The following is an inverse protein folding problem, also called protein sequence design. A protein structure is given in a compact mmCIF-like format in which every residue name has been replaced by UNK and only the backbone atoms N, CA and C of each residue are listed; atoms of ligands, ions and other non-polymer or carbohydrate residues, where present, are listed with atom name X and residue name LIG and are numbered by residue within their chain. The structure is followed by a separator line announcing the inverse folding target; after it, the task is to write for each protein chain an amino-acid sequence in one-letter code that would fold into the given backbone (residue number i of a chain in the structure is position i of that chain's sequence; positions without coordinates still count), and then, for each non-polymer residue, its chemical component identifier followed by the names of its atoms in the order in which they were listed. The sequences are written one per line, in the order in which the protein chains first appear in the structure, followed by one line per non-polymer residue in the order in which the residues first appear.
data_IF_059888166204
#
_entry.id   IF_059888166204
#
_cell.length_a   1.000
_cell.length_b   1.000
_cell.length_c   1.000
_cell.angle_alpha   90.00
_cell.angle_beta   90.00
_cell.angle_gamma   90.00
#
_symmetry.space_group_name_H-M   'P 1'
#
loop_
_entity.id
_entity.type
_entity.pdbx_description
1 polymer ?
#
# COMPACT_ATOMS: atom_id res chain seq x y z
N UNK A 1 -8.45 -39.49 3.73
CA UNK A 1 -8.40 -38.47 3.17
C UNK A 1 -8.51 -36.85 3.71
N UNK A 2 -7.26 -36.61 3.10
CA UNK A 2 -7.12 -35.38 3.85
C UNK A 2 -6.46 -34.28 2.80
N UNK A 3 -7.40 -33.81 2.54
CA UNK A 3 -7.26 -32.33 1.36
C UNK A 3 -6.30 -31.28 1.72
N UNK A 4 -5.21 -31.29 1.43
CA UNK A 4 -3.99 -30.09 1.37
C UNK A 4 -4.58 -28.97 0.58
N UNK A 5 -5.11 -27.91 1.27
CA UNK A 5 -4.91 -27.05 0.07
C UNK A 5 -3.60 -26.66 -0.13
N UNK A 6 -3.09 -26.08 -1.09
CA UNK A 6 -2.40 -25.42 -1.20
C UNK A 6 -3.20 -23.85 -1.53
N UNK A 7 -2.23 -22.99 -0.40
CA UNK A 7 -2.15 -21.59 -1.14
C UNK A 7 -1.30 -21.21 -1.95
N UNK A 8 -1.85 -20.96 -3.18
CA UNK A 8 -1.02 -20.36 -4.52
C UNK A 8 0.04 -18.71 -3.81
N UNK A 9 1.06 -18.67 -3.91
CA UNK A 9 1.72 -17.22 -3.76
C UNK A 9 1.04 -16.37 -4.95
N UNK A 10 0.43 -15.24 -4.64
CA UNK A 10 -0.11 -14.24 -5.18
C UNK A 10 1.44 -13.56 -5.24
N UNK A 11 1.35 -13.16 -7.03
CA UNK A 11 2.76 -12.65 -7.60
C UNK A 11 2.92 -11.47 -6.88
N UNK A 12 3.50 -10.73 -6.03
CA UNK A 12 3.34 -9.66 -6.01
C UNK A 12 3.37 -8.10 -6.97
N UNK A 13 3.00 -7.47 -6.56
CA UNK A 13 2.51 -6.32 -7.31
C UNK A 13 3.95 -5.83 -7.45
N UNK A 14 4.68 -6.21 -8.56
CA UNK A 14 6.55 -5.73 -8.45
C UNK A 14 6.43 -4.31 -8.87
N UNK A 15 5.18 -3.49 -9.27
CA UNK A 15 5.46 -2.11 -10.53
C UNK A 15 5.07 -1.24 -10.05
N UNK A 16 5.13 -0.87 -8.16
CA UNK A 16 4.87 0.26 -7.98
C UNK A 16 6.53 0.95 -7.65
N UNK A 17 6.64 1.36 -9.03
CA UNK A 17 8.03 1.89 -8.82
C UNK A 17 7.83 3.41 -8.32
N UNK A 18 9.43 3.33 -7.14
CA UNK A 18 9.90 4.09 -6.48
C UNK A 18 8.80 5.86 -6.49
N UNK A 19 8.17 5.88 -5.34
CA UNK A 19 7.54 7.18 -5.31
C UNK A 19 8.70 8.19 -5.09
N UNK A 20 10.05 8.34 -5.16
CA UNK A 20 10.97 8.75 -4.55
C UNK A 20 11.83 10.27 -5.60
N UNK A 21 11.17 10.39 -6.77
CA UNK A 21 11.70 11.34 -7.58
C UNK A 21 10.70 12.16 -7.90
N UNK A 22 10.15 13.85 -6.87
CA UNK A 22 9.19 14.77 -7.43
C UNK A 22 9.76 15.84 -6.18
N UNK A 23 10.64 16.22 -6.54
CA UNK A 23 11.42 17.41 -6.52
C UNK A 23 11.00 18.26 -7.50
N UNK A 24 9.68 19.09 -6.80
CA UNK A 24 9.25 20.04 -7.99
C UNK A 24 7.78 20.46 -8.58
N UNK A 25 7.13 18.86 -8.11
CA UNK A 25 5.91 19.23 -8.66
C UNK A 25 4.85 19.72 -7.55
N UNK A 26 3.93 20.76 -7.97
CA UNK A 26 2.86 21.06 -6.75
C UNK A 26 2.26 19.71 -6.44
N UNK A 27 1.54 20.44 -5.39
CA UNK A 27 1.55 18.67 -4.45
C UNK A 27 -0.25 18.28 -4.90
N UNK A 28 -0.78 19.27 -5.54
CA UNK A 28 -2.35 18.37 -5.70
C UNK A 28 -1.90 18.36 -7.52
N UNK A 29 -0.67 17.23 -8.03
CA UNK A 29 -0.62 16.75 -9.05
C UNK A 29 -0.10 15.42 -9.06
N UNK A 30 -0.10 15.09 -8.18
CA UNK A 30 0.28 13.67 -7.51
C UNK A 30 -0.65 12.94 -7.01
N UNK A 31 -0.71 11.81 -8.11
CA UNK A 31 -1.77 10.71 -7.61
C UNK A 31 -1.45 10.20 -6.36
N UNK A 32 -2.17 9.85 -5.44
CA UNK A 32 -2.28 8.44 -3.76
C UNK A 32 -1.82 7.82 -4.15
N UNK A 33 -1.39 6.82 -3.47
CA UNK A 33 -0.71 5.63 -3.80
C UNK A 33 -2.24 4.67 -4.05
N UNK A 34 -3.26 5.25 -3.13
CA UNK A 34 -4.61 4.21 -3.09
C UNK A 34 -5.31 4.79 -4.64
N UNK A 35 -5.14 5.53 -5.28
CA UNK A 35 -5.46 5.92 -6.45
C UNK A 35 -4.80 5.37 -7.55
N UNK A 36 -3.68 5.00 -7.05
CA UNK A 36 -2.39 4.30 -8.69
C UNK A 36 -2.53 3.16 -8.11
N UNK A 37 -2.71 2.59 -6.79
CA UNK A 37 -3.14 0.87 -6.88
C UNK A 37 -4.68 0.67 -7.36
N UNK A 38 -5.62 1.37 -7.11
CA UNK A 38 -6.91 1.41 -7.40
C UNK A 38 -6.82 1.24 -9.07
N UNK A 39 -5.96 2.00 -9.47
CA UNK A 39 -6.30 2.17 -10.72
C UNK A 39 -5.79 1.00 -11.72
N UNK A 40 -4.45 0.50 -11.21
CA UNK A 40 -3.46 -0.91 -11.00
C UNK A 40 -4.80 -2.21 -11.12
N UNK A 41 -5.67 -1.85 -10.31
CA UNK A 41 -6.28 -3.39 -9.94
C UNK A 41 -7.27 -3.57 -11.16
N UNK A 42 -7.84 -2.30 -11.79
CA UNK A 42 -9.06 -1.90 -12.49
C UNK A 42 -8.66 -2.47 -13.87
N UNK A 43 -7.34 -2.32 -14.14
CA UNK A 43 -6.93 -2.53 -15.41
C UNK A 43 -7.24 -4.42 -15.71
N UNK A 44 -7.02 -5.14 -14.76
CA UNK A 44 -7.31 -6.72 -14.49
C UNK A 44 -8.73 -6.74 -14.54
N UNK A 45 -9.65 -7.56 -15.21
CA UNK A 45 -10.88 -7.75 -15.08
C UNK A 45 -11.07 -8.55 -13.76
N UNK A 46 -10.74 -9.62 -14.05
CA UNK A 46 -10.44 -10.48 -12.60
C UNK A 46 -9.99 -9.91 -11.31
N UNK A 47 -9.43 -8.84 -11.25
CA UNK A 47 -8.58 -8.15 -9.53
C UNK A 47 -10.09 -7.57 -9.66
N UNK A 48 -10.55 -6.68 -10.75
CA UNK A 48 -11.79 -5.69 -10.31
C UNK A 48 -12.74 -6.33 -9.57
N UNK A 49 -13.05 -8.10 -10.12
CA UNK A 49 -14.13 -8.79 -9.97
C UNK A 49 -13.83 -9.15 -8.35
N UNK A 50 -13.22 -9.55 -7.84
CA UNK A 50 -12.01 -9.64 -6.68
C UNK A 50 -12.32 -8.79 -6.04
N UNK A 51 -11.93 -7.11 -5.96
CA UNK A 51 -12.38 -6.30 -5.13
C UNK A 51 -13.88 -5.51 -5.20
N UNK A 52 -14.62 -6.08 -6.35
CA UNK A 52 -15.95 -5.45 -6.02
C UNK A 52 -16.31 -6.68 -5.16
N UNK A 53 -16.34 -8.19 -5.40
CA UNK A 53 -16.92 -9.04 -4.27
C UNK A 53 -16.37 -8.79 -2.51
N UNK A 54 -15.19 -8.74 -2.75
CA UNK A 54 -14.64 -7.75 -1.32
C UNK A 54 -14.97 -6.50 -0.31
N UNK A 55 -15.56 -5.48 -1.34
CA UNK A 55 -16.20 -5.10 -0.84
C UNK A 55 -17.92 -4.72 -1.05
N UNK A 56 -18.22 -5.75 -1.13
CA UNK A 56 -19.70 -5.93 -1.55
C UNK A 56 -20.73 -5.38 -2.36
N UNK A 57 -19.56 -5.04 -3.23
CA UNK A 57 -20.20 -3.47 -4.35
C UNK A 57 -20.20 -4.43 -5.85
N UNK A 58 -21.17 -3.86 -6.57
CA UNK A 58 -21.25 -3.94 -8.24
C UNK A 58 -19.83 -3.51 -8.77
N UNK A 59 -19.01 -4.33 -9.73
CA UNK A 59 -18.37 -3.73 -10.32
C UNK A 59 -18.61 -2.68 -10.96
N UNK A 60 -19.63 -2.05 -11.64
CA UNK A 60 -20.41 -0.30 -11.61
C UNK A 60 -19.70 0.37 -10.90
N UNK A 61 -19.87 0.15 -9.68
CA UNK A 61 -19.48 0.99 -8.48
C UNK A 61 -18.18 1.49 -8.06
N UNK A 62 -17.06 0.64 -8.51
CA UNK A 62 -15.55 0.35 -8.51
C UNK A 62 -15.65 1.29 -9.61
N UNK A 63 -15.97 1.98 -10.89
CA UNK A 63 -16.08 2.72 -11.51
C UNK A 63 -16.48 3.96 -11.59
N UNK A 64 -17.41 4.00 -10.66
CA UNK A 64 -17.75 5.51 -10.11
C UNK A 64 -16.67 5.89 -8.96
N UNK A 65 -16.24 5.03 -8.64
CA UNK A 65 -15.28 5.28 -7.31
C UNK A 65 -14.32 5.80 -7.92
N UNK A 66 -13.40 4.97 -9.03
CA UNK A 66 -12.41 4.88 -9.67
C UNK A 66 -12.42 6.75 -10.33
N UNK A 67 -13.22 6.88 -11.28
CA UNK A 67 -13.94 7.98 -12.10
C UNK A 67 -14.41 9.07 -11.12
N UNK A 68 -14.11 9.03 -9.93
CA UNK A 68 -14.28 10.33 -9.16
C UNK A 68 -16.22 10.88 -8.62
N UNK A 69 -16.75 9.83 -9.46
CA UNK A 69 -18.34 10.08 -9.48
C UNK A 69 -18.90 9.99 -7.84
N UNK A 70 -18.53 9.22 -7.35
CA UNK A 70 -18.50 8.56 -5.46
C UNK A 70 -17.54 8.70 -4.78
N UNK A 71 -17.65 9.22 -3.58
CA UNK A 71 -16.82 8.38 -2.74
C UNK A 71 -17.02 7.35 -1.77
N UNK A 72 -16.22 6.87 -0.98
CA UNK A 72 -15.82 5.80 -0.25
C UNK A 72 -16.25 5.92 0.95
N UNK A 73 -17.67 5.06 1.22
CA UNK A 73 -18.42 5.44 2.47
C UNK A 73 -17.03 5.05 4.02
N UNK A 74 -17.65 5.74 4.78
CA UNK A 74 -16.24 5.63 6.18
C UNK A 74 -16.11 4.19 6.62
N UNK A 75 -17.49 3.69 6.68
CA UNK A 75 -17.12 2.01 7.30
C UNK A 75 -16.36 0.86 6.33
N UNK A 76 -16.49 1.29 4.93
CA UNK A 76 -15.57 0.98 4.32
C UNK A 76 -13.90 0.77 3.85
N UNK A 77 -13.73 2.03 4.41
CA UNK A 77 -12.22 2.09 4.36
C UNK A 77 -11.31 1.08 4.72
N UNK A 78 -11.49 0.66 5.92
CA UNK A 78 -10.32 -0.40 6.43
C UNK A 78 -10.68 -1.80 5.41
N UNK A 79 -11.42 -2.59 5.16
CA UNK A 79 -12.32 -3.38 3.99
C UNK A 79 -11.23 -2.71 2.66
N UNK A 80 -11.83 -1.53 2.15
CA UNK A 80 -11.07 -0.79 0.68
C UNK A 80 -9.58 -0.99 1.09
N UNK A 81 -8.59 -0.76 2.11
CA UNK A 81 -7.19 -1.06 2.57
C UNK A 81 -6.39 -2.21 2.19
N UNK A 82 -7.48 -3.37 3.04
CA UNK A 82 -6.96 -4.85 3.32
C UNK A 82 -7.44 -5.43 1.94
N UNK A 83 -8.41 -5.06 0.69
CA UNK A 83 -8.70 -5.52 -0.57
C UNK A 83 -7.82 -5.05 -1.76
N UNK A 84 -7.33 -3.42 -0.94
CA UNK A 84 -6.01 -3.27 -2.15
C UNK A 84 -4.25 -3.31 -1.52
N UNK A 85 -4.54 -4.66 -0.53
CA UNK A 85 -3.41 -4.88 0.29
C UNK A 85 -2.41 -3.75 1.13
N UNK A 86 -2.85 -2.52 1.24
CA UNK A 86 -2.78 -1.35 1.92
C UNK A 86 -2.49 -1.28 3.15
N UNK A 87 -1.68 -1.17 3.97
CA UNK A 87 -1.22 -0.51 5.47
C UNK A 87 -1.83 0.23 5.95
N UNK A 88 -2.10 1.21 6.88
CA UNK A 88 -2.05 2.61 6.92
C UNK A 88 -1.46 2.73 8.75
N UNK A 89 -0.59 3.26 8.97
CA UNK A 89 0.13 3.71 10.15
C UNK A 89 0.12 5.62 10.47
N UNK A 90 0.65 5.78 11.50
CA UNK A 90 0.92 6.57 11.66
C UNK A 90 2.07 7.48 11.31
N UNK A 91 2.18 8.79 11.05
CA UNK A 91 3.74 9.33 10.43
C UNK A 91 4.83 9.33 11.53
N UNK A 92 3.97 9.47 13.13
CA UNK A 92 4.97 9.49 13.53
C UNK A 92 5.75 7.45 13.66
N UNK A 93 5.02 6.68 13.20
CA UNK A 93 5.10 5.34 13.14
C UNK A 93 6.65 5.43 12.36
N UNK A 94 5.95 5.98 10.57
CA UNK A 94 6.64 6.16 9.60
C UNK A 94 8.22 6.62 9.55
N UNK A 95 8.12 7.93 10.53
CA UNK A 95 8.98 8.33 10.81
C UNK A 95 10.33 7.48 11.68
N UNK A 96 9.65 6.98 12.89
CA UNK A 96 10.72 5.82 13.34
C UNK A 96 11.03 5.06 12.56
N UNK A 97 10.36 4.51 11.63
CA UNK A 97 10.69 3.38 11.06
C UNK A 97 11.55 3.63 9.71
N UNK A 98 11.76 4.81 8.97
CA UNK A 98 12.37 5.97 8.38
C UNK A 98 14.03 5.96 9.55
N UNK A 99 13.84 6.84 10.28
CA UNK A 99 15.15 6.65 11.53
C UNK A 99 15.80 5.23 11.49
N UNK A 100 15.41 4.03 11.51
CA UNK A 100 15.51 3.16 12.21
C UNK A 100 16.38 2.24 10.78
N UNK A 101 15.98 2.56 9.82
CA UNK A 101 16.35 2.76 8.47
C UNK A 101 17.76 3.38 8.07
N UNK A 102 17.88 4.21 8.59
CA UNK A 102 19.08 4.93 8.42
C UNK A 102 20.42 4.43 9.68
N UNK A 103 19.81 4.28 11.09
CA UNK A 103 20.63 4.16 11.90
C UNK A 103 21.10 2.32 11.43
N UNK A 104 20.43 1.40 11.50
CA UNK A 104 20.70 0.10 11.24
C UNK A 104 21.61 -0.40 10.04
N UNK A 105 21.00 0.54 8.77
CA UNK A 105 21.53 0.22 7.58
C UNK A 105 23.04 0.67 7.58
N UNK A 106 23.04 2.06 8.02
CA UNK A 106 24.38 2.99 7.79
C UNK A 106 25.38 2.73 9.79
N UNK A 107 24.93 1.97 10.56
CA UNK A 107 25.94 1.94 11.77
C UNK A 107 26.18 0.70 11.84
N UNK A 108 27.55 0.33 11.78
CA UNK A 108 27.97 -0.82 12.26
C UNK A 108 27.40 -1.66 13.61
N UNK A 109 27.55 -0.71 14.45
CA UNK A 109 27.49 -0.67 15.94
C UNK A 109 25.93 -0.93 16.25
N UNK A 110 24.97 -0.34 15.47
CA UNK A 110 23.95 -0.77 15.33
C UNK A 110 23.17 -1.95 15.38
N UNK A 111 23.94 -2.16 14.26
CA UNK A 111 23.54 -4.08 13.56
C UNK A 111 24.25 -5.21 14.49
N UNK A 112 25.10 -4.37 15.63
CA UNK A 112 25.88 -5.27 16.49
C UNK A 112 25.20 -5.08 17.73
N UNK A 113 23.83 -4.37 17.83
CA UNK A 113 23.23 -4.36 18.98
C UNK A 113 23.95 -3.59 20.27
N UNK A 114 24.86 -2.52 20.00
CA UNK A 114 25.71 -1.66 20.51
C UNK A 114 25.21 -0.80 20.62
N UNK A 115 24.08 0.03 20.12
CA UNK A 115 23.40 1.01 19.97
C UNK A 115 24.17 2.22 18.69
N UNK A 116 24.08 3.16 18.59
CA UNK A 116 24.03 4.13 17.21
C UNK A 116 25.66 4.90 17.41
N UNK A 117 26.50 4.94 16.60
CA UNK A 117 27.83 5.39 16.36
C UNK A 117 27.58 6.74 16.45
N UNK A 118 28.08 7.19 17.72
CA UNK A 118 28.61 8.59 17.69
C UNK A 118 27.73 9.44 18.69
N UNK A 119 26.48 8.61 19.44
CA UNK A 119 26.57 8.90 20.33
C UNK A 119 27.02 8.75 21.85
N UNK A 120 28.67 9.03 21.74
CA UNK A 120 29.33 9.79 22.71
C UNK A 120 30.08 11.15 23.01
#
# INVERSE_FOLDING_TARGET
MTTTVFAQPLRRIDSIRNVSESDGMPPNDRKSVIELTLEAVCESKRLKDDLAAAMGWSVSMIDKVKGGTTGVPIDKIARLHTALHLVTFTEEYADYLARGNVIGSNCHCARMNMGECGRG
#
